data_IF_304255088733
#
_entry.id   IF_304255088733
#
_cell.length_a   1.000
_cell.length_b   1.000
_cell.length_c   1.000
_cell.angle_alpha   90.00
_cell.angle_beta   90.00
_cell.angle_gamma   90.00
#
_symmetry.space_group_name_H-M   'P 1'
#
loop_
_entity.id
_entity.type
_entity.pdbx_description
1 polymer ?
#
# COMPACT_ATOMS: atom_id res chain seq x y z
N UNK A 1 -2.30 2.83 22.40
CA UNK A 1 -4.15 2.20 21.95
C UNK A 1 -5.21 2.33 23.31
N UNK A 2 -5.72 2.91 22.83
CA UNK A 2 -7.15 3.69 23.62
C UNK A 2 -8.16 2.20 23.37
N UNK A 3 -8.04 1.55 24.34
CA UNK A 3 -9.33 0.66 24.88
C UNK A 3 -10.88 1.11 24.89
N UNK A 4 -11.92 0.38 24.02
CA UNK A 4 -13.15 0.92 24.23
C UNK A 4 -13.87 0.87 25.38
N UNK A 5 -13.28 0.15 26.18
CA UNK A 5 -13.32 -0.05 27.97
C UNK A 5 -12.68 0.78 29.23
N UNK A 6 -11.41 1.29 28.25
CA UNK A 6 -10.69 2.31 29.70
C UNK A 6 -11.48 3.84 29.36
N UNK A 7 -11.49 4.06 30.32
CA UNK A 7 -12.43 5.13 31.39
C UNK A 7 -11.49 6.12 31.55
N UNK A 8 -10.12 6.29 32.05
CA UNK A 8 -9.00 7.28 32.73
C UNK A 8 -7.86 7.34 31.63
N UNK A 9 -7.79 6.67 30.40
CA UNK A 9 -6.85 6.59 28.93
C UNK A 9 -7.38 7.77 29.08
N UNK A 10 -6.36 9.06 28.28
CA UNK A 10 -6.83 10.52 28.04
C UNK A 10 -6.64 10.22 26.22
N UNK A 11 -6.67 9.09 25.65
CA UNK A 11 -6.06 8.66 23.79
C UNK A 11 -4.55 9.29 23.46
N UNK A 12 -3.78 9.21 24.58
CA UNK A 12 -2.57 10.08 24.02
C UNK A 12 -1.19 8.70 24.20
N UNK A 13 -0.46 9.41 24.15
CA UNK A 13 0.97 8.46 24.39
C UNK A 13 1.40 7.27 25.54
N UNK A 14 0.72 7.88 26.69
CA UNK A 14 0.90 7.42 28.13
C UNK A 14 -0.37 6.22 28.29
N UNK A 15 -1.19 6.47 27.53
CA UNK A 15 -2.55 5.30 27.25
C UNK A 15 -2.63 3.92 27.63
N UNK A 16 -1.57 3.79 27.03
CA UNK A 16 -0.94 1.75 27.01
C UNK A 16 0.33 1.88 26.65
N UNK A 17 0.54 0.71 26.98
CA UNK A 17 1.89 -0.03 27.03
C UNK A 17 2.55 0.15 25.03
N UNK A 18 3.47 -0.18 24.99
CA UNK A 18 3.98 -0.64 23.82
C UNK A 18 3.46 -1.79 22.87
N UNK A 19 2.27 -1.77 22.24
CA UNK A 19 1.82 -3.13 21.35
C UNK A 19 2.96 -3.61 20.33
N UNK A 20 3.03 -5.14 19.61
CA UNK A 20 3.77 -5.55 18.85
C UNK A 20 2.28 -5.42 17.78
N UNK A 21 2.66 -5.42 16.72
CA UNK A 21 2.43 -5.62 15.95
C UNK A 21 1.68 -6.54 14.58
N UNK A 22 1.46 -7.27 14.67
CA UNK A 22 1.53 -9.03 13.24
C UNK A 22 1.45 -8.21 12.28
N UNK A 23 2.73 -8.49 11.56
CA UNK A 23 2.52 -8.73 9.99
C UNK A 23 2.10 -9.84 9.49
N UNK A 24 1.69 -9.92 8.23
CA UNK A 24 1.23 -10.61 7.23
C UNK A 24 2.56 -11.60 6.64
N UNK A 25 3.62 -11.02 6.45
CA UNK A 25 5.17 -11.70 6.35
C UNK A 25 5.93 -10.90 6.80
N UNK A 26 6.94 -11.68 8.02
CA UNK A 26 8.03 -11.11 9.01
C UNK A 26 9.30 -11.81 8.72
N UNK A 27 10.38 -11.73 8.09
CA UNK A 27 11.73 -12.23 8.53
C UNK A 27 12.47 -11.79 9.08
N UNK A 28 13.59 -12.58 8.92
CA UNK A 28 15.34 -11.41 9.51
C UNK A 28 15.46 -10.58 8.58
N UNK A 29 15.29 -9.43 8.80
CA UNK A 29 15.66 -8.25 7.89
C UNK A 29 14.74 -8.33 6.42
N UNK A 30 13.61 -9.09 6.48
CA UNK A 30 12.75 -8.96 5.28
C UNK A 30 11.23 -8.93 5.19
N UNK A 31 10.17 -8.99 4.73
CA UNK A 31 9.19 -8.78 4.55
C UNK A 31 7.74 -7.67 4.40
N UNK A 32 6.88 -7.94 4.75
CA UNK A 32 5.90 -6.41 5.11
C UNK A 32 5.95 -5.63 6.09
N UNK A 33 5.29 -4.59 6.14
CA UNK A 33 5.57 -3.66 7.07
C UNK A 33 4.41 -2.84 7.16
N UNK A 34 3.40 -2.64 7.94
CA UNK A 34 2.39 -1.51 7.87
C UNK A 34 2.04 -1.34 9.15
N UNK A 35 2.24 -0.04 9.48
CA UNK A 35 2.59 0.70 10.75
C UNK A 35 0.82 1.56 10.84
N UNK A 36 -0.05 0.98 12.10
CA UNK A 36 -0.96 1.84 12.25
C UNK A 36 -1.07 2.79 12.61
N UNK A 37 -1.92 3.71 11.89
CA UNK A 37 -1.61 5.63 12.52
C UNK A 37 -2.48 5.55 13.47
N UNK A 38 -2.09 6.63 14.37
CA UNK A 38 -3.40 7.52 15.16
C UNK A 38 -4.61 7.75 14.53
N UNK A 39 -5.77 6.82 15.70
CA UNK A 39 -6.97 7.25 14.52
C UNK A 39 -7.41 5.86 13.92
N UNK A 40 -6.50 5.26 13.61
CA UNK A 40 -6.86 3.88 12.90
C UNK A 40 -7.49 2.48 14.19
N UNK A 41 -8.63 2.07 13.61
CA UNK A 41 -9.15 0.84 13.96
C UNK A 41 -8.95 -0.49 14.08
N UNK A 42 -8.11 -0.73 15.17
CA UNK A 42 -7.04 -1.97 15.55
C UNK A 42 -7.84 -3.26 15.98
N UNK A 43 -7.71 -4.39 15.53
CA UNK A 43 -7.90 -5.62 16.63
C UNK A 43 -6.70 -6.13 17.52
N UNK A 44 -6.80 -6.26 18.60
CA UNK A 44 -6.23 -6.46 19.69
C UNK A 44 -6.67 -7.86 20.52
N UNK A 45 -5.91 -8.63 20.09
CA UNK A 45 -5.74 -10.13 20.64
C UNK A 45 -4.74 -10.18 21.98
N UNK A 46 -4.88 -10.90 22.72
CA UNK A 46 -3.89 -11.02 24.28
C UNK A 46 -4.22 -12.50 23.97
N UNK A 47 -2.39 -12.58 24.01
CA UNK A 47 -2.00 -14.21 24.27
C UNK A 47 -2.03 -14.87 25.30
N UNK A 48 -2.76 -16.35 25.17
CA UNK A 48 -2.78 -17.04 25.61
C UNK A 48 -4.35 -16.84 26.91
N UNK A 49 -4.92 -15.09 26.26
CA UNK A 49 -5.94 -14.76 26.73
C UNK A 49 -5.86 -13.65 27.63
N UNK A 50 -4.19 -13.41 27.93
CA UNK A 50 -3.84 -12.72 29.08
C UNK A 50 -3.96 -11.43 28.58
N UNK A 51 -4.51 -10.17 29.69
CA UNK A 51 -5.14 -8.82 29.30
C UNK A 51 -3.47 -8.66 29.40
N UNK A 52 -2.92 -8.31 30.09
CA UNK A 52 -1.51 -8.16 29.85
C UNK A 52 -0.88 -8.07 28.68
N UNK A 53 -0.88 -9.01 28.14
CA UNK A 53 -0.16 -9.55 26.80
C UNK A 53 -0.48 -9.00 25.64
N UNK A 54 -1.22 -7.98 25.32
CA UNK A 54 -1.95 -7.62 24.27
C UNK A 54 -0.92 -7.36 23.06
N UNK A 55 -1.68 -8.01 21.99
CA UNK A 55 -1.15 -8.09 20.40
C UNK A 55 -1.72 -7.29 19.45
N UNK A 56 -1.65 -6.37 18.32
CA UNK A 56 -2.37 -5.83 17.67
C UNK A 56 -1.97 -7.36 16.31
N UNK A 57 -3.44 -7.35 15.74
CA UNK A 57 -3.47 -8.62 15.19
C UNK A 57 -4.51 -8.23 13.55
N UNK A 58 -4.78 -7.28 13.57
CA UNK A 58 -5.20 -6.54 11.97
C UNK A 58 -6.13 -4.87 12.29
N UNK A 59 -6.22 -4.53 11.35
CA UNK A 59 -6.38 -3.15 11.17
C UNK A 59 -8.32 -3.13 10.35
N UNK A 60 -9.31 -2.48 11.10
CA UNK A 60 -10.21 -2.19 10.78
C UNK A 60 -11.11 -0.87 9.61
N UNK A 61 -11.63 -1.26 8.82
CA UNK A 61 -12.61 -0.36 8.41
C UNK A 61 -13.89 -0.14 9.33
N UNK A 62 -14.38 1.44 9.28
CA UNK A 62 -15.51 1.37 9.87
C UNK A 62 -16.14 2.43 9.27
N UNK A 63 -17.61 3.16 9.82
CA UNK A 63 -17.92 4.25 9.06
C UNK A 63 -17.49 5.51 8.70
N UNK A 64 -16.65 5.52 9.81
CA UNK A 64 -15.79 7.01 9.54
C UNK A 64 -14.08 7.02 9.00
N UNK A 65 -13.80 5.93 8.96
CA UNK A 65 -12.63 5.20 8.63
C UNK A 65 -13.06 4.19 7.39
N UNK A 66 -13.68 4.48 5.90
CA UNK A 66 -14.07 4.09 4.95
C UNK A 66 -13.26 3.02 4.00
N UNK A 67 -14.08 2.28 3.38
CA UNK A 67 -12.95 1.67 2.36
C UNK A 67 -12.61 2.82 1.25
N UNK A 68 -10.95 2.74 0.35
CA UNK A 68 -10.46 3.43 -0.25
C UNK A 68 -11.51 3.67 -1.72
N UNK A 69 -11.88 2.52 -1.97
CA UNK A 69 -13.03 2.28 -2.90
C UNK A 69 -14.76 2.15 -2.82
N UNK A 70 -15.58 2.92 -2.77
CA UNK A 70 -17.17 2.65 -2.43
C UNK A 70 -17.04 0.98 -2.85
N UNK A 71 -18.02 0.51 -1.79
CA UNK A 71 -18.16 -0.66 -2.19
C UNK A 71 -20.13 -1.05 -1.92
N UNK A 72 -20.57 -1.75 -2.64
CA UNK A 72 -20.05 -2.77 -3.20
C UNK A 72 -19.90 -2.85 -5.06
N UNK A 73 -19.67 -1.02 -5.20
CA UNK A 73 -19.71 -0.72 -6.52
C UNK A 73 -18.15 -1.33 -7.54
N UNK A 74 -16.80 -1.82 -6.27
CA UNK A 74 -15.70 -1.66 -6.75
C UNK A 74 -15.03 -3.38 -5.93
N UNK A 75 -16.50 -4.22 -5.80
CA UNK A 75 -15.93 -5.37 -5.16
C UNK A 75 -14.50 -6.29 -5.95
N UNK A 76 -14.45 -5.82 -6.90
CA UNK A 76 -13.61 -6.84 -7.61
C UNK A 76 -12.10 -6.05 -7.88
N UNK A 77 -12.37 -5.07 -6.90
CA UNK A 77 -10.65 -4.11 -6.76
C UNK A 77 -9.66 -4.82 -5.56
N UNK A 78 -8.67 -5.27 -5.57
CA UNK A 78 -7.22 -5.73 -5.14
C UNK A 78 -6.59 -4.26 -4.93
N UNK A 79 -6.01 -3.82 -4.07
CA UNK A 79 -5.38 -2.96 -3.94
C UNK A 79 -4.18 -2.31 -2.50
N UNK A 80 -3.11 -1.86 -2.65
CA UNK A 80 -2.29 -1.60 -1.56
C UNK A 80 -2.44 0.08 -1.82
N UNK A 81 -2.87 0.75 -0.86
CA UNK A 81 -3.16 2.42 -0.92
C UNK A 81 -2.97 3.34 0.53
N UNK A 82 -1.63 4.31 0.32
CA UNK A 82 -1.25 4.57 1.17
C UNK A 82 -1.69 6.29 1.45
N UNK A 83 -1.26 6.82 2.18
CA UNK A 83 -1.82 8.26 2.11
C UNK A 83 -0.64 9.12 2.64
N UNK A 84 -0.29 10.79 2.39
CA UNK A 84 1.00 10.86 2.60
C UNK A 84 0.98 11.29 4.32
N UNK A 85 2.04 11.49 4.67
CA UNK A 85 2.24 12.01 5.91
C UNK A 85 3.66 12.51 6.41
N UNK A 86 3.22 13.77 7.74
CA UNK A 86 1.80 13.72 7.84
C UNK A 86 1.45 14.73 7.29
N UNK A 87 -0.11 14.53 7.88
CA UNK A 87 -1.05 15.49 7.35
C UNK A 87 -1.78 15.54 5.91
N UNK A 88 -1.50 14.17 5.30
CA UNK A 88 -2.26 13.66 4.11
C UNK A 88 -1.79 14.43 2.75
N UNK A 89 -3.18 14.34 2.26
CA UNK A 89 -2.97 15.55 0.82
C UNK A 89 -2.79 14.37 -0.25
N UNK A 90 -2.04 13.21 -0.28
CA UNK A 90 -1.37 12.88 -1.55
C UNK A 90 -1.46 11.16 -1.21
N UNK A 91 -1.14 10.09 -2.39
CA UNK A 91 -1.49 8.78 -2.37
C UNK A 91 -0.05 7.82 -2.86
N UNK A 92 -0.03 6.88 -2.41
CA UNK A 92 0.86 5.83 -3.59
C UNK A 92 -0.38 5.04 -3.44
N UNK A 93 -0.30 4.34 -5.10
CA UNK A 93 -0.84 2.91 -4.86
C UNK A 93 -0.86 2.01 -5.80
N UNK A 94 -0.83 1.19 -6.11
CA UNK A 94 -1.01 -0.51 -6.40
C UNK A 94 -2.01 -0.70 -6.13
N UNK A 95 -2.90 -1.03 -7.31
CA UNK A 95 -4.43 -1.70 -7.65
C UNK A 95 -4.95 -2.70 -8.90
N UNK A 96 -5.18 -3.45 -8.25
CA UNK A 96 -5.62 -4.64 -9.26
C UNK A 96 -7.10 -4.56 -10.08
N UNK A 97 -7.58 -4.15 -10.73
CA UNK A 97 -9.35 -4.67 -11.39
C UNK A 97 -9.44 -5.78 -12.12
N UNK A 98 -9.93 -6.84 -11.39
CA UNK A 98 -10.85 -8.19 -11.82
C UNK A 98 -11.42 -7.96 -12.60
N UNK A 99 -12.25 -7.25 -13.05
CA UNK A 99 -13.43 -7.01 -13.67
C UNK A 99 -13.76 -7.56 -14.79
N UNK A 100 -14.01 -9.08 -15.36
CA UNK A 100 -13.79 -8.90 -16.74
C UNK A 100 -13.89 -8.13 -17.92
N UNK A 101 -12.94 -8.56 -19.04
CA UNK A 101 -12.88 -7.10 -20.03
C UNK A 101 -13.04 -5.80 -19.61
N UNK A 102 -12.33 -5.80 -18.49
CA UNK A 102 -12.21 -4.22 -17.65
C UNK A 102 -10.65 -4.50 -16.93
N UNK A 103 -10.02 -5.36 -17.36
CA UNK A 103 -8.92 -5.65 -16.27
C UNK A 103 -7.47 -4.40 -16.03
N UNK A 104 -7.49 -4.55 -14.95
CA UNK A 104 -5.97 -2.86 -14.82
C UNK A 104 -5.35 -3.43 -13.77
N UNK A 105 -4.11 -3.40 -14.28
CA UNK A 105 -2.82 -2.74 -13.35
C UNK A 105 -2.73 -1.09 -12.89
N UNK A 106 -3.33 -0.54 -12.03
CA UNK A 106 -2.79 0.68 -11.60
C UNK A 106 -1.25 0.85 -10.82
N UNK A 107 -0.44 1.63 -11.35
CA UNK A 107 0.43 2.25 -10.43
C UNK A 107 0.36 3.72 -10.30
N UNK A 108 0.30 4.38 -9.44
CA UNK A 108 0.63 5.44 -8.96
C UNK A 108 1.54 6.18 -7.86
N UNK A 109 2.81 7.00 -8.26
CA UNK A 109 3.52 7.30 -6.99
C UNK A 109 3.13 9.09 -7.27
N UNK A 110 2.89 9.38 -5.97
CA UNK A 110 2.14 10.89 -5.37
C UNK A 110 3.70 12.12 -5.96
N UNK A 111 4.92 11.07 -5.88
CA UNK A 111 6.09 11.74 -6.49
C UNK A 111 6.69 11.24 -7.26
N UNK A 112 7.83 10.91 -6.65
CA UNK A 112 8.80 10.01 -7.36
C UNK A 112 8.72 8.76 -7.62
N UNK A 113 8.86 7.31 -8.81
CA UNK A 113 9.07 6.29 -8.40
C UNK A 113 10.52 6.10 -9.43
N UNK A 114 11.01 5.25 -8.56
CA UNK A 114 12.49 5.06 -8.87
C UNK A 114 11.85 2.82 -9.41
N UNK A 115 12.90 2.60 -10.38
CA UNK A 115 12.44 1.30 -10.67
C UNK A 115 14.21 0.72 -10.95
N UNK A 116 14.45 0.08 -10.07
CA UNK A 116 15.93 -0.34 -10.41
C UNK A 116 15.83 -2.60 -10.53
N UNK A 117 16.75 -2.40 -11.85
CA UNK A 117 16.62 -4.06 -12.01
C UNK A 117 18.11 -4.22 -12.58
N UNK A 118 17.87 -5.32 -11.70
CA UNK A 118 19.89 -5.87 -11.38
C UNK A 118 20.06 -6.70 -12.99
N UNK A 119 19.32 -7.50 -13.37
CA UNK A 119 19.74 -8.20 -15.08
C UNK A 119 18.50 -7.83 -15.65
N UNK A 120 17.45 -8.84 -16.15
CA UNK A 120 16.79 -8.05 -17.33
C UNK A 120 15.32 -7.54 -16.97
N UNK A 121 15.12 -6.79 -17.45
CA UNK A 121 13.98 -5.94 -17.79
C UNK A 121 12.83 -6.37 -19.18
N UNK A 122 12.05 -6.81 -19.18
CA UNK A 122 11.04 -7.20 -20.46
C UNK A 122 9.66 -7.21 -20.61
N UNK A 123 9.19 -6.14 -21.77
CA UNK A 123 8.44 -5.60 -22.00
C UNK A 123 7.58 -5.84 -22.79
N UNK A 124 6.25 -6.61 -22.67
CA UNK A 124 5.41 -7.04 -24.08
C UNK A 124 4.58 -6.51 -24.18
N UNK A 125 3.49 -5.05 -25.00
CA UNK A 125 2.72 -4.82 -24.84
C UNK A 125 1.91 -5.00 -26.05
N UNK A 126 0.83 -6.23 -25.60
CA UNK A 126 -0.30 -6.84 -27.31
C UNK A 126 -1.07 -5.50 -28.13
N UNK A 127 -1.22 -4.46 -27.51
CA UNK A 127 -1.56 -3.18 -28.08
C UNK A 127 -0.68 -2.44 -28.80
N UNK A 128 -1.28 -0.93 -27.47
CA UNK A 128 -0.90 0.79 -28.02
C UNK A 128 -0.12 0.45 -25.89
N UNK A 129 1.31 1.37 -26.46
CA UNK A 129 2.03 1.95 -25.73
C UNK A 129 1.65 3.46 -25.62
N UNK A 130 1.60 4.32 -24.49
CA UNK A 130 1.15 5.40 -24.57
C UNK A 130 2.27 6.17 -23.22
N UNK A 131 2.85 6.53 -23.65
CA UNK A 131 4.24 8.03 -22.91
C UNK A 131 3.81 9.14 -23.30
N UNK A 132 3.57 9.53 -22.08
CA UNK A 132 3.71 11.71 -21.78
C UNK A 132 4.72 11.87 -20.45
N UNK A 133 5.39 13.19 -21.07
CA UNK A 133 6.42 13.41 -20.11
C UNK A 133 6.42 15.07 -20.49
N UNK A 134 6.16 15.80 -18.83
CA UNK A 134 5.97 16.81 -19.30
C UNK A 134 7.09 17.60 -19.30
N UNK A 135 8.33 17.25 -18.62
CA UNK A 135 9.68 17.36 -18.94
C UNK A 135 10.81 16.83 -19.82
N UNK A 136 11.92 17.01 -19.32
CA UNK A 136 12.83 16.28 -19.83
C UNK A 136 12.91 14.86 -19.84
N UNK A 137 13.84 13.79 -20.93
CA UNK A 137 14.01 12.71 -20.98
C UNK A 137 15.40 12.41 -21.02
N UNK A 138 16.05 11.76 -20.20
CA UNK A 138 17.11 11.38 -20.29
C UNK A 138 17.55 9.60 -20.15
N UNK A 139 18.04 9.35 -21.08
CA UNK A 139 18.59 7.80 -21.41
C UNK A 139 20.52 7.76 -21.67
N UNK A 140 20.92 6.61 -20.77
CA UNK A 140 21.83 6.09 -21.19
C UNK A 140 21.76 4.72 -21.81
N UNK A 141 22.38 4.34 -22.73
CA UNK A 141 22.46 3.29 -23.41
C UNK A 141 24.16 2.77 -23.07
N UNK A 142 24.77 2.00 -22.37
CA UNK A 142 26.28 1.83 -22.20
C UNK A 142 26.39 0.81 -22.99
N UNK A 143 25.42 0.10 -23.67
CA UNK A 143 25.64 -0.93 -24.96
C UNK A 143 24.69 -1.14 -26.11
N UNK A 144 24.38 -1.52 -26.67
CA UNK A 144 23.78 -1.36 -28.38
C UNK A 144 22.43 -0.89 -28.14
N UNK A 145 21.76 0.00 -28.72
CA UNK A 145 20.20 0.00 -28.58
C UNK A 145 19.86 0.14 -30.46
N UNK A 146 18.85 -1.31 -30.45
CA UNK A 146 18.34 -1.62 -31.80
C UNK A 146 16.53 -1.03 -31.52
N UNK A 147 16.27 -0.15 -32.93
CA UNK A 147 14.93 -0.03 -32.98
C UNK A 147 13.99 -0.74 -34.38
N UNK A 148 13.62 -1.43 -34.15
CA UNK A 148 13.09 -2.32 -35.44
C UNK A 148 11.74 -1.79 -35.34
N UNK A 149 11.22 -1.77 -36.69
CA UNK A 149 9.89 -0.85 -36.95
C UNK A 149 9.37 -1.85 -38.34
N UNK A 150 8.37 -2.65 -38.09
CA UNK A 150 7.75 -3.17 -39.35
C UNK A 150 6.99 -2.33 -39.62
N UNK A 151 6.50 -1.85 -40.97
CA UNK A 151 5.38 -1.45 -41.81
C UNK A 151 4.50 -2.46 -41.82
N UNK A 152 3.06 -2.22 -41.60
CA UNK A 152 1.72 -3.08 -42.82
C UNK A 152 1.78 -3.05 -43.77
#
# INVERSE_FOLDING_TARGET
>A
VQFHWDREGQADEHTSCWLRVASSWAGNAYGAIAIPRIGMEVLVTFLEGDPDQPLVTGCLYHGVHQPPYELPANKTRTLLKTDSSPGGGGYNELRIEDRKGQEQIYIHAQRDWDENIEHDQKIRVGHQRHDRVEGSVYSEFLGEQHHTLHKD
#
